data_IF_102300386497
#
_entry.id   IF_102300386497
#
_cell.length_a   1.000
_cell.length_b   1.000
_cell.length_c   1.000
_cell.angle_alpha   90.00
_cell.angle_beta   90.00
_cell.angle_gamma   90.00
#
_symmetry.space_group_name_H-M   'P 1'
#
loop_
_entity.id
_entity.type
_entity.pdbx_description
1 polymer ?
#
# COMPACT_ATOMS: atom_id res chain seq x y z
N UNK A 1 6.84 -5.80 -14.86
CA UNK A 1 5.33 -5.20 -14.31
C UNK A 1 5.80 -5.03 -13.06
N UNK A 2 6.50 -4.77 -12.40
CA UNK A 2 7.05 -3.95 -11.08
C UNK A 2 7.01 -2.47 -10.99
N UNK A 3 7.70 -2.29 -11.78
CA UNK A 3 7.44 -0.50 -12.32
C UNK A 3 5.79 -0.26 -12.54
N UNK A 4 4.78 -0.26 -13.41
CA UNK A 4 4.01 0.24 -13.21
C UNK A 4 3.08 -0.36 -12.14
N UNK A 5 3.41 -1.23 -11.43
CA UNK A 5 2.11 -1.77 -9.98
C UNK A 5 2.51 -0.71 -9.00
N UNK A 6 4.20 -0.60 -8.77
CA UNK A 6 4.95 0.92 -7.69
C UNK A 6 4.27 2.16 -8.33
N UNK A 7 3.90 2.50 -9.14
CA UNK A 7 3.33 3.74 -10.10
C UNK A 7 2.63 4.11 -9.38
N UNK A 8 1.38 2.37 -9.52
CA UNK A 8 -0.17 2.77 -9.25
C UNK A 8 0.01 2.51 -7.55
N UNK A 9 0.47 2.09 -6.91
CA UNK A 9 0.33 1.76 -5.51
C UNK A 9 0.64 3.06 -4.66
N UNK A 10 1.89 3.51 -5.62
CA UNK A 10 3.02 4.84 -4.89
C UNK A 10 1.71 6.28 -5.19
N UNK A 11 1.22 6.33 -6.39
CA UNK A 11 -0.15 7.40 -6.75
C UNK A 11 -1.22 7.33 -5.92
N UNK A 12 -1.74 6.02 -6.27
CA UNK A 12 -3.35 5.77 -5.83
C UNK A 12 -3.18 5.99 -4.28
N UNK A 13 -2.13 5.48 -3.02
CA UNK A 13 -1.80 5.16 -1.96
C UNK A 13 -1.40 6.48 -1.61
N UNK A 14 -0.43 7.20 -2.02
CA UNK A 14 -0.14 8.63 -1.52
C UNK A 14 -1.50 9.58 -2.10
N UNK A 15 -2.27 9.60 -2.92
CA UNK A 15 -3.84 10.28 -2.94
C UNK A 15 -4.46 9.68 -1.84
N UNK A 16 -4.42 8.46 -1.47
CA UNK A 16 -5.20 7.84 -0.45
C UNK A 16 -4.93 9.03 0.69
N UNK A 17 -3.92 8.90 1.10
CA UNK A 17 -3.27 9.14 2.50
C UNK A 17 -3.33 10.70 2.59
N UNK A 18 -3.83 11.53 1.75
CA UNK A 18 -4.24 12.67 1.11
C UNK A 18 -5.50 13.17 1.69
N UNK A 19 -6.49 11.87 1.71
CA UNK A 19 -7.86 11.43 2.00
C UNK A 19 -7.75 10.61 3.17
N UNK A 20 -7.90 10.98 4.37
CA UNK A 20 -8.35 10.25 5.65
C UNK A 20 -9.38 8.94 5.56
N UNK A 21 -10.49 9.21 5.17
CA UNK A 21 -11.46 7.85 4.89
C UNK A 21 -11.52 7.01 3.37
N UNK A 22 -10.40 7.07 2.49
CA UNK A 22 -10.01 6.45 1.55
C UNK A 22 -8.77 5.78 1.49
N UNK A 23 -7.94 5.98 2.59
CA UNK A 23 -6.86 5.15 3.26
C UNK A 23 -7.08 3.85 3.07
N UNK A 24 -7.51 3.26 4.45
CA UNK A 24 -8.40 2.20 4.56
C UNK A 24 -8.57 0.89 2.98
N UNK A 25 -9.95 1.53 2.85
CA UNK A 25 -10.05 1.18 1.38
C UNK A 25 -9.35 0.76 0.57
N UNK A 26 -8.38 1.62 0.34
CA UNK A 26 -7.11 1.56 -0.89
C UNK A 26 -5.87 0.87 -0.33
N UNK A 27 -5.73 1.10 1.09
CA UNK A 27 -5.10 -0.05 1.41
C UNK A 27 -5.49 -1.28 1.56
N UNK A 28 -6.66 -2.17 1.59
CA UNK A 28 -7.48 -3.46 1.24
C UNK A 28 -7.27 -3.62 0.16
N UNK A 29 -7.75 -2.92 -0.92
CA UNK A 29 -7.44 -3.20 -2.25
C UNK A 29 -6.37 -3.35 -2.77
N UNK A 30 -4.97 -2.87 -2.34
CA UNK A 30 -3.46 -3.51 -2.69
C UNK A 30 -3.12 -4.44 -2.42
N UNK A 31 -3.91 -5.14 -0.92
CA UNK A 31 -3.41 -6.12 -0.31
C UNK A 31 -2.74 -6.01 0.76
N UNK A 32 -3.15 -4.97 1.51
CA UNK A 32 -2.46 -4.27 3.33
C UNK A 32 -3.30 -5.02 3.82
N UNK A 33 -3.42 -5.53 4.83
CA UNK A 33 -3.76 -6.45 5.85
C UNK A 33 -3.39 -5.45 7.04
N UNK A 34 -4.19 -6.33 8.31
CA UNK A 34 -3.53 -6.05 9.92
C UNK A 34 -2.45 -6.11 10.04
N UNK A 35 -2.08 -7.84 9.73
CA UNK A 35 -0.86 -8.10 9.77
C UNK A 35 0.25 -8.12 8.60
N UNK A 36 0.12 -6.65 7.97
CA UNK A 36 1.22 -5.91 7.18
C UNK A 36 0.64 -6.80 5.59
N UNK A 37 1.61 -6.87 4.69
CA UNK A 37 1.38 -6.65 3.39
C UNK A 37 1.13 -8.07 3.23
N UNK A 38 -0.46 -8.77 2.22
CA UNK A 38 -0.56 -9.77 1.90
C UNK A 38 0.30 -10.79 0.31
N UNK A 39 0.91 -11.67 0.80
CA UNK A 39 2.07 -12.23 -0.46
C UNK A 39 1.05 -12.34 -1.59
N UNK A 40 1.52 -12.51 -2.87
CA UNK A 40 0.88 -12.24 -3.98
C UNK A 40 -0.16 -11.29 -4.83
N UNK A 41 -0.08 -10.08 -3.57
CA UNK A 41 -0.58 -9.04 -4.11
C UNK A 41 0.34 -7.73 -4.67
N UNK A 42 -0.87 -6.53 -5.33
CA UNK A 42 0.19 -5.92 -5.76
C UNK A 42 0.86 -4.85 -4.59
N UNK A 43 0.82 -4.97 -3.25
CA UNK A 43 1.61 -4.26 -2.23
C UNK A 43 2.71 -5.38 -2.46
N UNK A 44 2.89 -6.29 -2.37
CA UNK A 44 4.10 -7.39 -2.70
C UNK A 44 4.79 -6.93 -3.81
N UNK A 45 4.31 -6.89 -4.88
CA UNK A 45 4.65 -6.45 -6.20
C UNK A 45 5.36 -5.26 -5.94
N UNK A 46 4.61 -3.82 -5.35
CA UNK A 46 5.24 -2.71 -5.42
C UNK A 46 6.19 -2.93 -4.17
N UNK A 47 6.57 -3.28 -3.39
CA UNK A 47 7.74 -3.76 -2.33
C UNK A 47 8.77 -4.68 -2.91
N UNK A 48 8.59 -5.43 -3.80
CA UNK A 48 9.60 -6.13 -4.46
C UNK A 48 10.47 -5.39 -5.74
N UNK A 49 9.32 -4.55 -6.43
CA UNK A 49 9.96 -3.33 -6.78
C UNK A 49 10.69 -2.15 -6.11
N UNK A 50 10.38 -1.65 -4.84
CA UNK A 50 11.06 -0.96 -3.81
C UNK A 50 12.30 -1.38 -3.27
N UNK A 51 11.91 -2.61 -3.19
CA UNK A 51 13.51 -2.57 -2.08
C UNK A 51 14.78 -2.41 -2.80
N UNK A 52 14.65 -1.74 -3.91
CA UNK A 52 16.10 -0.82 -4.68
C UNK A 52 15.30 0.65 -4.52
N UNK A 53 14.15 1.19 -4.65
CA UNK A 53 14.47 2.82 -5.14
C UNK A 53 13.17 3.42 -4.69
N UNK A 54 13.03 3.76 -3.35
CA UNK A 54 12.50 4.81 -2.60
C UNK A 54 10.94 4.62 -2.83
N UNK A 55 10.25 3.88 -1.57
CA UNK A 55 8.81 4.35 -1.39
C UNK A 55 8.35 3.57 0.01
N UNK A 56 9.15 3.77 1.04
CA UNK A 56 9.05 3.53 2.17
C UNK A 56 8.03 4.31 2.75
N UNK A 57 7.94 5.46 2.60
CA UNK A 57 6.81 6.57 3.05
C UNK A 57 5.14 6.19 3.08
N UNK A 58 4.86 6.03 1.50
CA UNK A 58 3.44 5.42 0.98
C UNK A 58 3.29 4.30 1.38
N UNK A 59 4.15 2.91 1.38
CA UNK A 59 3.89 1.29 2.10
C UNK A 59 3.81 1.49 3.22
N UNK A 60 4.38 2.68 4.47
CA UNK A 60 4.16 2.41 5.87
C UNK A 60 3.15 3.29 6.60
N UNK A 61 2.20 4.39 5.67
CA UNK A 61 1.55 4.76 5.28
C UNK A 61 -0.03 4.08 5.12
N UNK A 62 -0.27 3.51 4.33
CA UNK A 62 -0.65 2.38 4.14
C UNK A 62 -1.20 1.63 4.94
N UNK A 63 0.04 1.12 5.10
CA UNK A 63 0.05 0.09 6.30
C UNK A 63 -0.72 0.70 7.72
N UNK A 64 0.21 1.83 8.37
CA UNK A 64 -0.39 2.04 9.11
C UNK A 64 -2.20 2.40 8.93
N UNK A 65 -2.91 2.85 7.89
CA UNK A 65 -3.89 3.16 7.71
C UNK A 65 -4.47 1.74 7.91
N UNK A 66 -4.51 0.64 6.93
CA UNK A 66 -4.74 -0.86 7.45
C UNK A 66 -4.33 -1.30 8.59
N UNK A 67 -3.63 -0.88 9.68
CA UNK A 67 -3.58 -1.41 10.90
C UNK A 67 -5.02 0.03 12.25
N UNK A 68 -4.94 1.11 11.03
CA UNK A 68 -6.31 1.96 12.08
C UNK A 68 -7.74 1.02 12.02
N UNK A 69 -7.62 0.62 11.14
CA UNK A 69 -8.83 0.05 10.76
C UNK A 69 -8.65 -1.64 10.49
N UNK A 70 -8.46 -2.68 11.44
CA UNK A 70 -8.55 -4.28 11.35
C UNK A 70 -9.61 -4.58 11.01
N UNK A 71 -10.38 -4.51 9.70
CA UNK A 71 -11.13 -5.11 9.31
C UNK A 71 -11.18 -6.56 9.37
N UNK A 72 -11.66 -7.63 9.95
CA UNK A 72 -11.40 -9.12 10.36
C UNK A 72 -11.71 -9.39 8.23
#
# INVERSE_FOLDING_TARGET
>A
MGLLTWAAVTAVGGVALWIPPLAVPVAHFFGFSSGGIVGGTMAAAAQSYVGYISSSSVIAGLQSAAMLAPTP
#
